data_IF_532963107798
#
_entry.id   IF_532963107798
#
_cell.length_a   1.000
_cell.length_b   1.000
_cell.length_c   1.000
_cell.angle_alpha   90.00
_cell.angle_beta   90.00
_cell.angle_gamma   90.00
#
_symmetry.space_group_name_H-M   'P 1'
#
loop_
_entity.id
_entity.type
_entity.pdbx_description
1 polymer ?
#
# COMPACT_ATOMS: atom_id res chain seq x y z
N UNK A 1 4.19 -1.96 -34.20
CA UNK A 1 3.40 -1.46 -35.25
C UNK A 1 4.38 -0.65 -36.07
N UNK A 2 3.92 -0.57 -37.63
CA UNK A 2 5.51 0.60 -38.65
C UNK A 2 3.99 1.90 -38.28
N UNK A 3 5.50 2.30 -37.75
CA UNK A 3 4.69 4.19 -38.11
C UNK A 3 6.25 4.85 -39.25
N UNK A 4 5.72 5.56 -40.04
CA UNK A 4 6.31 6.13 -41.02
C UNK A 4 7.21 7.57 -40.06
N UNK A 5 8.45 7.07 -40.59
CA UNK A 5 9.74 7.53 -40.07
C UNK A 5 9.82 9.16 -40.51
N UNK A 6 9.10 9.52 -41.36
CA UNK A 6 9.58 10.38 -42.33
C UNK A 6 7.95 10.63 -43.37
N UNK A 7 6.88 11.50 -42.63
CA UNK A 7 5.52 11.29 -43.18
C UNK A 7 5.77 12.52 -44.70
N UNK A 8 6.82 13.60 -44.64
CA UNK A 8 6.70 14.13 -45.66
C UNK A 8 7.21 13.89 -47.05
N UNK A 9 7.88 12.45 -47.19
CA UNK A 9 9.04 12.46 -48.13
C UNK A 9 8.15 11.31 -49.47
N UNK A 10 6.69 11.03 -49.07
CA UNK A 10 6.05 10.28 -49.74
C UNK A 10 6.53 8.56 -49.63
N UNK A 11 7.45 8.27 -48.90
CA UNK A 11 7.64 6.64 -49.23
C UNK A 11 7.75 6.44 -47.82
N UNK A 12 7.08 5.54 -47.27
CA UNK A 12 6.68 5.19 -45.87
C UNK A 12 7.74 4.03 -45.52
N UNK A 13 8.61 4.70 -44.78
CA UNK A 13 9.54 3.51 -44.65
C UNK A 13 9.51 3.20 -42.96
N UNK A 14 9.42 1.72 -42.73
CA UNK A 14 9.32 1.02 -41.45
C UNK A 14 10.24 1.24 -40.68
N UNK A 15 9.70 1.63 -39.26
CA UNK A 15 10.55 2.09 -38.33
C UNK A 15 10.30 1.03 -37.11
N UNK A 16 10.83 0.33 -36.14
CA UNK A 16 10.65 0.05 -35.33
C UNK A 16 10.32 1.27 -33.84
N UNK A 17 9.55 1.02 -33.42
CA UNK A 17 9.48 1.55 -32.40
C UNK A 17 9.25 0.43 -30.77
N UNK A 18 10.44 0.86 -30.06
CA UNK A 18 10.66 0.21 -28.85
C UNK A 18 9.23 0.62 -27.94
N UNK A 19 8.72 -0.34 -26.92
CA UNK A 19 7.51 0.11 -26.60
C UNK A 19 8.71 -0.83 -25.22
N UNK A 20 9.14 -1.63 -24.90
CA UNK A 20 9.23 -1.65 -23.57
C UNK A 20 11.08 -2.39 -23.46
N UNK A 21 11.98 -1.99 -22.78
CA UNK A 21 13.26 -2.91 -23.26
C UNK A 21 13.07 -4.22 -21.88
N UNK A 22 13.92 -5.18 -22.30
CA UNK A 22 13.88 -6.46 -21.41
C UNK A 22 14.70 -5.73 -19.61
N UNK A 23 13.34 -6.37 -18.44
CA UNK A 23 13.89 -5.93 -18.07
C UNK A 23 14.19 -7.67 -16.45
N UNK A 24 15.57 -7.90 -17.13
CA UNK A 24 15.97 -8.88 -16.31
C UNK A 24 16.21 -9.03 -14.60
N UNK A 25 16.19 -7.75 -14.43
CA UNK A 25 16.21 -7.34 -12.87
C UNK A 25 15.22 -7.78 -12.60
N UNK A 26 13.99 -7.67 -12.89
CA UNK A 26 12.62 -7.93 -11.89
C UNK A 26 12.60 -9.64 -11.58
N UNK A 27 12.46 -9.73 -10.38
CA UNK A 27 11.99 -11.14 -9.66
C UNK A 27 10.52 -10.92 -9.47
N UNK A 28 10.42 -12.36 -8.59
CA UNK A 28 9.18 -12.71 -8.08
C UNK A 28 8.89 -11.83 -6.94
N UNK A 29 7.59 -11.65 -6.60
CA UNK A 29 7.56 -11.08 -5.54
C UNK A 29 7.12 -11.99 -4.31
N UNK A 30 8.14 -12.26 -2.90
CA UNK A 30 7.93 -12.86 -1.90
C UNK A 30 6.80 -12.75 -1.04
N UNK A 31 5.98 -13.87 -0.53
CA UNK A 31 5.43 -13.66 1.06
C UNK A 31 5.90 -14.98 1.46
N UNK A 32 6.48 -14.53 2.88
CA UNK A 32 6.31 -15.07 4.09
C UNK A 32 5.33 -15.17 5.39
N UNK A 33 4.33 -16.46 5.52
CA UNK A 33 3.52 -16.32 6.19
C UNK A 33 3.42 -17.35 7.58
N UNK A 34 3.09 -16.88 8.94
CA UNK A 34 2.80 -17.70 9.21
C UNK A 34 1.56 -17.14 10.62
N UNK A 35 0.64 -18.36 10.49
CA UNK A 35 -0.93 -18.40 11.07
C UNK A 35 -1.12 -19.18 12.24
N UNK A 36 -1.48 -18.83 12.79
CA UNK A 36 -2.04 -19.53 14.18
C UNK A 36 -3.67 -19.45 14.66
N UNK A 37 -4.28 -20.29 14.46
CA UNK A 37 -5.65 -19.85 14.83
C UNK A 37 -6.17 -21.23 15.55
N UNK A 38 -7.52 -20.96 16.72
CA UNK A 38 -7.81 -21.80 17.11
C UNK A 38 -9.86 -21.39 17.15
N UNK A 39 -9.94 -22.54 16.98
CA UNK A 39 -12.02 -22.46 16.88
C UNK A 39 -12.01 -23.49 18.34
N UNK A 40 -13.15 -23.21 19.01
CA UNK A 40 -13.86 -23.18 20.11
C UNK A 40 -15.15 -23.24 20.58
N UNK A 41 -15.98 -24.13 20.84
CA UNK A 41 -17.08 -24.71 20.89
C UNK A 41 -17.57 -24.87 22.15
N UNK A 42 -18.44 -24.35 22.92
CA UNK A 42 -18.94 -24.50 23.96
C UNK A 42 -20.66 -24.99 23.82
N UNK A 43 -20.94 -25.91 25.03
CA UNK A 43 -22.68 -25.78 25.22
C UNK A 43 -23.62 -26.32 24.29
N UNK A 44 -22.98 -27.40 23.58
CA UNK A 44 -23.05 -27.61 22.32
C UNK A 44 -23.37 -27.15 20.84
N UNK A 45 -22.25 -26.14 20.73
CA UNK A 45 -22.00 -25.03 19.65
C UNK A 45 -23.12 -23.35 20.33
N UNK A 46 -23.53 -23.71 21.15
CA UNK A 46 -24.35 -22.23 21.84
C UNK A 46 -23.16 -21.24 21.50
N UNK A 47 -22.29 -21.20 21.90
CA UNK A 47 -21.11 -20.33 21.94
C UNK A 47 -19.77 -20.88 21.43
N UNK A 48 -19.31 -19.87 20.27
CA UNK A 48 -18.70 -20.74 19.09
C UNK A 48 -17.25 -19.49 19.10
N UNK A 49 -16.10 -19.67 19.45
CA UNK A 49 -15.43 -18.43 19.27
C UNK A 49 -13.83 -19.23 18.26
N UNK A 50 -13.94 -17.93 17.44
CA UNK A 50 -12.72 -19.00 16.60
C UNK A 50 -11.62 -17.21 16.65
N UNK A 51 -10.38 -17.57 17.28
CA UNK A 51 -9.36 -16.42 17.03
C UNK A 51 -8.28 -17.16 16.14
N UNK A 52 -7.66 -16.01 16.04
CA UNK A 52 -6.47 -16.08 14.55
C UNK A 52 -5.55 -15.03 14.86
N UNK A 53 -4.45 -15.59 14.73
CA UNK A 53 -3.17 -14.62 14.56
C UNK A 53 -2.35 -14.97 13.58
N UNK A 54 -1.79 -14.27 12.69
CA UNK A 54 -0.83 -14.04 11.57
C UNK A 54 0.14 -12.94 12.36
N UNK A 55 0.92 -13.42 11.19
CA UNK A 55 2.25 -12.54 10.37
C UNK A 55 2.62 -12.56 9.18
N UNK A 56 2.52 -11.61 8.02
CA UNK A 56 3.02 -11.65 7.28
C UNK A 56 4.56 -10.96 6.82
N UNK A 57 5.62 -11.18 6.15
CA UNK A 57 6.85 -10.34 5.61
C UNK A 57 6.68 -10.45 3.63
N UNK A 58 6.37 -9.23 3.11
CA UNK A 58 6.20 -9.62 2.04
C UNK A 58 7.34 -8.64 1.32
N UNK A 59 8.18 -9.55 0.56
CA UNK A 59 9.65 -8.75 0.11
C UNK A 59 9.07 -8.65 -1.33
N UNK A 60 10.68 -7.83 -1.76
CA UNK A 60 10.40 -7.55 -3.54
C UNK A 60 8.69 -7.14 -4.06
N UNK A 61 7.81 -6.74 -3.48
CA UNK A 61 7.01 -6.35 -4.11
C UNK A 61 7.24 -5.35 -5.04
N UNK A 62 6.04 -5.74 -6.43
CA UNK A 62 6.72 -4.89 -7.84
C UNK A 62 5.53 -3.60 -7.80
N UNK A 63 6.64 -2.40 -8.10
CA UNK A 63 5.76 -1.20 -8.41
C UNK A 63 7.16 -0.34 -9.35
N UNK A 64 5.96 1.00 -9.90
CA UNK A 64 6.65 1.53 -10.78
C UNK A 64 8.08 2.57 -10.65
N UNK A 65 8.94 2.15 -11.23
CA UNK A 65 10.23 2.89 -10.66
C UNK A 65 10.15 4.04 -11.78
N UNK A 66 10.45 5.26 -11.60
CA UNK A 66 10.45 6.84 -12.53
C UNK A 66 12.15 6.02 -13.25
N UNK A 67 12.54 6.43 -14.32
CA UNK A 67 13.71 6.52 -14.89
C UNK A 67 13.89 8.10 -14.85
N UNK A 68 15.11 8.49 -15.26
CA UNK A 68 15.78 9.48 -15.90
C UNK A 68 15.57 9.91 -17.35
N UNK A 69 14.49 8.47 -17.98
CA UNK A 69 14.86 8.21 -19.53
C UNK A 69 15.97 8.03 -20.44
N UNK A 70 16.58 7.73 -19.82
CA UNK A 70 18.47 7.82 -20.41
C UNK A 70 17.67 5.76 -21.10
N UNK A 71 17.35 5.53 -22.66
CA UNK A 71 17.35 5.10 -23.08
C UNK A 71 16.11 4.73 -23.47
N UNK A 72 15.16 5.77 -23.26
CA UNK A 72 13.97 6.10 -23.81
C UNK A 72 12.87 5.80 -23.04
N UNK A 73 13.06 5.06 -21.99
CA UNK A 73 12.02 4.59 -20.97
C UNK A 73 11.92 5.67 -19.68
N UNK A 74 10.56 6.19 -19.27
CA UNK A 74 10.60 7.16 -18.40
C UNK A 74 10.10 6.49 -17.29
N UNK A 75 9.24 5.08 -17.14
CA UNK A 75 8.82 4.25 -16.48
C UNK A 75 9.40 3.15 -16.37
N UNK A 76 9.82 2.18 -15.29
CA UNK A 76 9.87 0.72 -15.49
C UNK A 76 8.80 -0.08 -14.22
N UNK A 77 9.20 -1.65 -14.90
CA UNK A 77 8.28 -1.98 -13.12
C UNK A 77 9.55 -2.57 -12.43
N UNK A 78 10.22 -2.47 -11.48
CA UNK A 78 10.59 -3.02 -10.58
C UNK A 78 10.58 -3.68 -8.81
N UNK A 79 11.22 -4.23 -8.59
CA UNK A 79 10.90 -4.91 -7.37
C UNK A 79 11.56 -3.18 -5.71
N UNK A 80 10.14 -3.28 -5.50
CA UNK A 80 10.79 -1.87 -5.00
C UNK A 80 10.52 -1.23 -3.55
N UNK A 81 9.32 -2.36 -2.97
CA UNK A 81 8.84 -2.00 -1.76
C UNK A 81 9.02 -3.59 -1.16
N UNK A 82 9.08 -3.21 0.13
CA UNK A 82 8.43 -4.20 1.56
C UNK A 82 7.53 -4.06 2.15
N UNK A 83 7.16 -4.88 2.56
CA UNK A 83 5.35 -4.66 3.41
C UNK A 83 5.69 -5.91 4.45
N UNK A 84 5.83 -5.29 6.17
CA UNK A 84 5.53 -6.41 7.27
C UNK A 84 3.98 -6.45 7.78
N UNK A 85 3.09 -6.93 7.85
CA UNK A 85 1.65 -7.58 8.79
C UNK A 85 1.99 -8.21 9.61
N UNK A 86 1.05 -7.58 10.80
CA UNK A 86 1.02 -8.64 11.51
C UNK A 86 -0.32 -8.19 11.86
N UNK A 87 -1.37 -9.66 12.40
CA UNK A 87 -2.86 -8.54 13.22
C UNK A 87 -3.29 -10.15 13.88
N UNK A 88 -4.75 -9.53 14.53
CA UNK A 88 -5.54 -10.66 15.69
C UNK A 88 -6.93 -10.59 14.93
N UNK A 89 -7.68 -11.47 14.53
CA UNK A 89 -8.44 -11.53 14.43
C UNK A 89 -9.83 -12.75 15.62
N UNK A 90 -10.66 -11.99 15.97
CA UNK A 90 -11.87 -12.73 16.58
C UNK A 90 -13.00 -12.45 16.30
N UNK A 91 -14.13 -13.84 16.64
CA UNK A 91 -14.91 -13.79 15.73
C UNK A 91 -15.61 -14.89 16.89
N UNK A 92 -16.46 -13.99 17.67
CA UNK A 92 -17.84 -14.34 18.54
C UNK A 92 -18.76 -14.73 18.53
N UNK A 93 -19.41 -16.09 18.08
CA UNK A 93 -20.90 -16.28 18.06
C UNK A 93 -21.84 -16.93 19.08
N UNK A 94 -22.54 -16.60 19.43
CA UNK A 94 -23.77 -16.97 20.57
C UNK A 94 -24.92 -16.94 20.28
N UNK A 95 -26.05 -18.29 20.68
CA UNK A 95 -27.07 -18.13 20.58
C UNK A 95 -27.44 -18.28 21.75
N UNK A 96 -27.97 -16.77 22.11
CA UNK A 96 -28.59 -16.50 23.42
C UNK A 96 -29.92 -16.76 23.77
N UNK A 97 -30.61 -17.19 22.64
CA UNK A 97 -32.32 -17.36 23.36
C UNK A 97 -32.55 -18.68 22.09
N UNK A 98 -33.21 -19.39 21.99
CA UNK A 98 -33.81 -19.84 20.96
C UNK A 98 -35.19 -20.79 21.63
N UNK A 99 -36.04 -20.47 21.18
CA UNK A 99 -37.72 -20.70 21.66
C UNK A 99 -38.19 -20.69 20.03
N UNK A 100 -39.59 -22.12 20.51
CA UNK A 100 -40.36 -21.66 19.05
C UNK A 100 -40.81 -21.08 18.49
N UNK A 101 -40.80 -19.75 18.85
CA UNK A 101 -41.18 -18.70 18.18
C UNK A 101 -40.32 -17.18 18.22
N UNK A 102 -39.11 -17.57 19.31
CA UNK A 102 -38.04 -16.68 19.41
C UNK A 102 -37.04 -16.97 19.07
N UNK A 103 -36.44 -16.56 18.66
CA UNK A 103 -34.44 -16.81 18.49
C UNK A 103 -33.81 -15.59 18.45
N UNK A 104 -32.55 -15.34 19.51
CA UNK A 104 -31.95 -14.39 19.49
C UNK A 104 -30.37 -14.85 19.35
N UNK A 105 -29.24 -14.57 18.69
CA UNK A 105 -28.09 -14.73 18.16
C UNK A 105 -27.12 -13.46 18.30
N UNK A 106 -25.65 -13.54 18.96
CA UNK A 106 -25.29 -12.11 18.53
C UNK A 106 -23.86 -12.53 18.14
N UNK A 107 -23.21 -12.20 17.24
CA UNK A 107 -22.03 -12.15 16.69
C UNK A 107 -21.21 -10.86 16.80
N UNK A 108 -19.97 -11.06 17.45
CA UNK A 108 -19.32 -10.14 17.80
C UNK A 108 -17.74 -10.14 16.70
N UNK A 109 -17.37 -9.20 16.21
CA UNK A 109 -15.86 -9.93 15.11
C UNK A 109 -15.18 -8.56 15.80
N UNK A 110 -14.00 -8.65 15.63
CA UNK A 110 -12.80 -8.09 16.37
C UNK A 110 -11.55 -8.17 15.19
N UNK A 111 -11.06 -7.24 14.91
CA UNK A 111 -10.12 -7.62 13.95
C UNK A 111 -9.02 -6.05 14.36
N UNK A 112 -7.59 -6.33 13.92
CA UNK A 112 -6.75 -5.63 14.95
C UNK A 112 -5.54 -6.07 13.58
N UNK A 113 -4.97 -5.03 13.03
CA UNK A 113 -4.26 -4.65 12.14
C UNK A 113 -2.93 -4.11 12.15
N UNK A 114 -1.65 -4.47 11.97
CA UNK A 114 -0.86 -3.18 12.27
C UNK A 114 -0.10 -3.66 11.24
N UNK A 115 0.56 -2.96 10.40
CA UNK A 115 1.13 -2.72 9.07
C UNK A 115 2.36 -1.88 8.95
N UNK A 116 3.75 -1.82 8.49
CA UNK A 116 4.64 -1.18 7.91
C UNK A 116 5.33 -1.43 6.75
N UNK A 117 5.73 -0.50 6.16
CA UNK A 117 6.41 -0.45 4.80
C UNK A 117 7.93 -0.28 5.41
N UNK A 118 8.84 -1.42 4.72
CA UNK A 118 10.09 -1.82 5.38
C UNK A 118 11.09 -1.51 4.64
N UNK A 119 10.90 -1.16 2.92
CA UNK A 119 11.45 -0.95 2.34
C UNK A 119 10.67 0.07 0.93
N UNK A 120 11.67 0.88 0.53
CA UNK A 120 10.36 1.27 -0.46
C UNK A 120 11.70 1.94 -1.20
N UNK A 121 12.11 1.94 -2.47
CA UNK A 121 12.63 2.06 -3.74
C UNK A 121 12.03 3.23 -4.62
N UNK A 122 11.83 4.46 -3.97
CA UNK A 122 11.21 5.99 -4.48
C UNK A 122 11.34 6.70 -4.49
N UNK A 123 11.72 7.50 -4.85
CA UNK A 123 12.16 9.46 -4.68
C UNK A 123 11.48 9.74 -3.54
N UNK A 124 11.69 10.28 -2.35
CA UNK A 124 10.41 10.63 -1.29
C UNK A 124 10.70 12.49 -1.67
N UNK A 125 9.96 12.47 -2.34
CA UNK A 125 9.71 13.99 -1.50
C UNK A 125 8.25 14.58 -1.12
N UNK A 126 8.45 15.62 -0.51
CA UNK A 126 7.27 15.88 0.40
C UNK A 126 5.96 16.13 -0.15
N UNK A 127 5.97 16.80 -1.26
CA UNK A 127 4.27 16.99 -1.80
C UNK A 127 4.00 16.00 -2.17
N UNK A 128 5.14 14.73 -2.49
CA UNK A 128 4.07 13.39 -3.01
C UNK A 128 3.80 12.41 -1.98
N UNK A 129 4.06 12.91 -0.44
CA UNK A 129 3.16 12.24 0.63
C UNK A 129 2.18 13.06 1.02
N UNK A 130 1.76 14.37 0.62
CA UNK A 130 0.79 14.67 0.60
C UNK A 130 -0.16 14.87 -0.32
N UNK A 131 0.00 14.39 -1.54
CA UNK A 131 -0.68 14.62 -2.78
C UNK A 131 -1.74 13.45 -2.76
N UNK A 132 -3.13 13.32 -3.21
CA UNK A 132 -3.90 12.71 -3.04
C UNK A 132 -3.99 11.25 -3.75
N UNK A 133 -2.83 11.22 -4.46
CA UNK A 133 -2.19 9.69 -5.33
C UNK A 133 -1.34 8.67 -3.95
N UNK A 134 -1.21 9.75 -3.06
CA UNK A 134 -0.75 8.36 -1.86
C UNK A 134 0.51 7.99 -1.76
N UNK A 135 1.42 8.17 -1.57
CA UNK A 135 3.38 7.62 -1.21
C UNK A 135 3.13 6.48 0.09
N UNK A 136 3.69 5.64 0.15
CA UNK A 136 3.84 4.99 1.24
C UNK A 136 5.37 6.03 1.89
N UNK A 137 5.59 5.17 3.03
CA UNK A 137 6.72 5.57 3.43
C UNK A 137 7.51 4.91 4.81
N UNK A 138 8.56 4.78 4.41
CA UNK A 138 8.92 3.18 5.11
C UNK A 138 8.56 3.83 6.79
N UNK A 139 8.49 2.94 7.39
CA UNK A 139 8.47 3.26 8.75
C UNK A 139 6.88 3.35 9.39
N UNK A 140 6.04 3.38 7.82
CA UNK A 140 4.97 3.95 8.27
C UNK A 140 3.58 2.68 7.72
N UNK A 141 2.18 2.96 8.13
CA UNK A 141 1.61 1.72 7.66
C UNK A 141 1.10 2.32 5.50
N UNK A 142 1.00 1.21 4.92
CA UNK A 142 1.07 1.63 3.29
C UNK A 142 -0.50 2.74 3.26
N UNK A 143 -1.33 2.93 3.66
CA UNK A 143 -2.16 3.82 3.91
C UNK A 143 -2.07 4.77 4.70
N UNK A 144 -1.07 5.28 5.24
CA UNK A 144 -0.71 6.79 6.25
C UNK A 144 -1.29 7.85 5.03
N UNK A 145 -2.22 8.73 6.10
CA UNK A 145 -2.12 10.10 5.42
C UNK A 145 -1.41 10.99 6.36
N UNK A 146 -0.85 11.80 5.24
CA UNK A 146 0.25 12.99 5.60
C UNK A 146 -0.09 14.25 5.13
N UNK A 147 0.36 15.28 5.96
CA UNK A 147 -0.31 16.63 6.17
C UNK A 147 0.85 17.36 6.26
N UNK A 148 1.06 18.32 5.95
CA UNK A 148 1.78 19.40 6.30
C UNK A 148 1.54 19.95 8.13
N UNK A 149 2.01 20.48 8.94
CA UNK A 149 1.63 20.43 10.35
C UNK A 149 1.45 22.59 9.95
N UNK A 150 0.06 22.74 9.48
CA UNK A 150 -0.22 24.28 9.24
C UNK A 150 -0.20 25.34 10.66
N UNK A 151 0.89 26.07 10.74
CA UNK A 151 0.57 26.94 11.96
C UNK A 151 -0.35 28.46 11.56
N UNK A 152 -0.55 28.54 10.23
CA UNK A 152 -1.64 29.49 10.50
C UNK A 152 -0.95 30.55 9.21
N UNK A 153 -1.00 31.56 8.94
CA UNK A 153 -0.48 32.79 7.89
C UNK A 153 0.81 33.61 8.73
N UNK A 154 1.70 34.45 7.97
CA UNK A 154 2.70 35.24 8.52
C UNK A 154 2.15 36.61 7.94
N UNK A 155 2.95 37.04 8.68
CA UNK A 155 2.19 38.75 8.34
C UNK A 155 1.75 39.48 6.64
N UNK A 156 3.01 38.59 6.06
CA UNK A 156 2.38 38.99 4.97
C UNK A 156 1.06 38.47 4.19
N UNK A 157 0.55 36.83 4.71
CA UNK A 157 -0.76 36.41 4.73
C UNK A 157 0.15 34.86 3.68
N UNK A 158 1.22 34.20 3.85
CA UNK A 158 2.25 33.12 3.39
C UNK A 158 1.99 32.01 4.60
N UNK A 159 1.21 31.30 4.07
CA UNK A 159 1.23 29.93 4.55
C UNK A 159 2.67 29.34 5.55
N UNK A 160 2.73 29.08 6.88
CA UNK A 160 3.74 29.04 8.03
C UNK A 160 3.36 27.01 8.08
N UNK A 161 4.29 26.13 7.97
CA UNK A 161 4.52 24.93 8.83
C UNK A 161 5.62 24.58 9.29
N UNK A 162 5.40 23.67 10.06
CA UNK A 162 6.58 22.68 10.71
C UNK A 162 7.29 22.48 10.19
N UNK A 163 8.26 22.36 9.55
CA UNK A 163 9.25 21.16 9.16
C UNK A 163 9.53 19.69 10.11
N UNK A 164 10.18 19.17 9.44
CA UNK A 164 10.98 17.90 10.04
C UNK A 164 11.79 18.51 11.06
N UNK A 165 12.46 19.14 10.90
CA UNK A 165 13.72 19.84 12.25
C UNK A 165 12.81 20.45 13.09
N UNK A 166 11.29 20.77 13.42
CA UNK A 166 10.61 20.91 14.42
C UNK A 166 11.12 22.47 13.91
N UNK A 167 10.77 22.81 13.16
CA UNK A 167 11.33 24.58 12.77
C UNK A 167 9.90 25.35 11.86
N UNK A 168 9.94 26.58 12.13
CA UNK A 168 8.61 27.27 11.20
C UNK A 168 9.02 27.50 9.93
N UNK A 169 8.57 27.44 8.99
CA UNK A 169 8.91 27.66 7.44
C UNK A 169 7.35 28.01 7.00
N UNK A 170 7.79 28.71 5.64
CA UNK A 170 6.71 28.81 4.54
C UNK A 170 7.00 28.01 3.29
N UNK A 171 8.19 26.64 3.47
CA UNK A 171 8.54 26.22 2.28
C UNK A 171 8.75 24.80 2.17
#
# INVERSE_FOLDING_TARGET
SNTPWRPSAGVTESGLTIYDLENSELTYEKKNEVNVGIDMGFLNNRISLAADWYKRDNHDLIGVINTQGIGGQVMKYGNVAGLKSSGVELTLSTRNIETKNFSWSTDFIYSHLKEEVTDLMSYKRAIDLVSGTGFGMEGYPSRSIFSFDFQGLNDEGIPQFINEKGQLTTT
#
